data_IF_356500055145
#
_entry.id   IF_356500055145
#
_cell.length_a   1.000
_cell.length_b   1.000
_cell.length_c   1.000
_cell.angle_alpha   90.00
_cell.angle_beta   90.00
_cell.angle_gamma   90.00
#
_symmetry.space_group_name_H-M   'P 1'
#
loop_
_entity.id
_entity.type
_entity.pdbx_description
1 polymer ?
#
# COMPACT_ATOMS: atom_id res chain seq x y z
N UNK A 1 58.81 -13.95 -80.62
CA UNK A 1 57.10 -13.27 -80.37
C UNK A 1 56.82 -14.37 -79.41
N UNK A 2 56.59 -14.22 -78.05
CA UNK A 2 55.47 -13.00 -77.55
C UNK A 2 54.44 -14.08 -78.15
N UNK A 3 53.70 -14.61 -76.98
CA UNK A 3 53.13 -13.88 -76.01
C UNK A 3 53.21 -14.95 -74.92
N UNK A 4 52.52 -13.63 -73.89
CA UNK A 4 52.42 -14.09 -72.18
C UNK A 4 50.58 -14.15 -71.91
N UNK A 5 50.65 -15.30 -71.03
CA UNK A 5 49.67 -14.96 -69.82
C UNK A 5 48.85 -14.12 -69.52
N UNK A 6 47.34 -14.75 -69.42
CA UNK A 6 47.48 -14.84 -67.84
C UNK A 6 46.58 -15.73 -67.01
N UNK A 7 46.51 -16.15 -65.94
CA UNK A 7 45.83 -16.82 -64.80
C UNK A 7 44.41 -15.79 -64.68
N UNK A 8 43.49 -16.79 -64.29
CA UNK A 8 41.72 -16.49 -64.08
C UNK A 8 42.43 -16.31 -62.01
N UNK A 9 42.19 -14.78 -62.07
CA UNK A 9 41.88 -14.13 -60.43
C UNK A 9 40.68 -14.96 -60.64
N UNK A 10 40.55 -15.68 -59.14
CA UNK A 10 39.27 -15.90 -58.76
C UNK A 10 38.89 -14.34 -57.54
N UNK A 11 38.03 -13.59 -58.62
CA UNK A 11 36.98 -12.71 -57.66
C UNK A 11 36.29 -13.09 -56.57
N UNK A 12 37.08 -12.94 -55.40
CA UNK A 12 36.55 -12.96 -54.18
C UNK A 12 35.60 -12.11 -53.99
N UNK A 13 34.05 -12.28 -54.40
CA UNK A 13 33.11 -11.03 -54.71
C UNK A 13 32.47 -10.74 -53.03
N UNK A 14 33.23 -10.07 -52.51
CA UNK A 14 33.17 -8.97 -51.54
C UNK A 14 31.66 -8.96 -50.92
N UNK A 15 30.62 -9.89 -50.11
CA UNK A 15 29.53 -9.77 -49.50
C UNK A 15 29.39 -8.47 -48.38
N UNK A 16 30.15 -7.73 -48.47
CA UNK A 16 30.46 -7.10 -46.76
C UNK A 16 29.68 -5.99 -47.41
N UNK A 17 28.88 -5.58 -48.61
CA UNK A 17 28.51 -3.98 -48.71
C UNK A 17 26.90 -4.29 -48.43
N UNK A 18 26.30 -4.87 -48.74
CA UNK A 18 24.47 -4.81 -48.68
C UNK A 18 24.18 -4.73 -47.48
N UNK A 19 24.77 -5.26 -46.32
CA UNK A 19 24.08 -5.92 -44.88
C UNK A 19 24.15 -5.28 -44.49
N UNK A 20 25.77 -3.89 -44.42
CA UNK A 20 25.68 -2.82 -43.03
C UNK A 20 24.75 -1.45 -43.44
N UNK A 21 24.73 -0.92 -44.71
CA UNK A 21 23.71 0.02 -44.63
C UNK A 21 22.35 -0.30 -44.50
N UNK A 22 21.60 -1.56 -44.45
CA UNK A 22 20.66 -2.48 -43.92
C UNK A 22 20.14 -2.52 -42.55
N UNK A 23 21.47 -3.18 -41.85
CA UNK A 23 21.36 -2.74 -40.38
C UNK A 23 21.67 -1.19 -39.74
N UNK A 24 22.36 -0.74 -40.60
CA UNK A 24 22.56 1.13 -39.96
C UNK A 24 21.07 1.65 -39.75
N UNK A 25 20.51 1.47 -41.05
CA UNK A 25 18.92 1.96 -40.62
C UNK A 25 18.03 1.44 -39.55
N UNK A 26 18.15 0.11 -39.83
CA UNK A 26 17.20 -1.04 -38.82
C UNK A 26 17.92 -0.50 -37.12
N UNK A 27 18.71 -0.05 -37.30
CA UNK A 27 19.19 0.16 -35.89
C UNK A 27 18.84 2.14 -35.43
N UNK A 28 18.97 2.83 -36.64
CA UNK A 28 18.81 3.92 -36.89
C UNK A 28 17.49 4.38 -36.43
N UNK A 29 16.28 3.67 -36.91
CA UNK A 29 15.04 3.64 -36.96
C UNK A 29 14.45 2.86 -35.65
N UNK A 30 14.90 1.51 -35.29
CA UNK A 30 14.37 0.90 -34.42
C UNK A 30 14.91 1.52 -32.93
N UNK A 31 15.89 2.17 -32.56
CA UNK A 31 15.87 2.56 -31.32
C UNK A 31 14.88 3.93 -30.94
N UNK A 32 14.42 4.69 -31.80
CA UNK A 32 13.53 5.46 -31.64
C UNK A 32 12.04 5.11 -31.43
N UNK A 33 11.66 3.82 -32.18
CA UNK A 33 10.71 3.05 -31.80
C UNK A 33 10.42 2.39 -30.58
N UNK A 34 11.32 1.57 -30.39
CA UNK A 34 11.57 1.07 -29.32
C UNK A 34 11.13 2.08 -27.64
N UNK A 35 12.42 3.27 -28.03
CA UNK A 35 12.45 4.70 -26.67
C UNK A 35 10.29 5.08 -26.35
N UNK A 36 9.99 4.80 -28.20
CA UNK A 36 8.62 5.51 -28.17
C UNK A 36 7.37 4.27 -27.26
N UNK A 37 8.00 3.01 -27.70
CA UNK A 37 7.15 1.95 -26.87
C UNK A 37 7.44 1.79 -25.36
N UNK A 38 8.89 2.33 -25.23
CA UNK A 38 9.07 2.03 -23.54
C UNK A 38 8.52 3.38 -22.81
N UNK A 39 8.36 4.56 -23.26
CA UNK A 39 7.32 5.97 -22.95
C UNK A 39 5.63 5.59 -22.55
N UNK A 40 5.07 5.14 -23.89
CA UNK A 40 3.79 4.81 -24.09
C UNK A 40 3.37 3.53 -22.80
N UNK A 41 4.49 2.50 -22.62
CA UNK A 41 4.22 1.35 -21.52
C UNK A 41 4.40 1.99 -20.07
N UNK A 42 5.47 3.27 -20.05
CA UNK A 42 5.69 3.72 -18.85
C UNK A 42 4.14 4.40 -17.82
N UNK A 43 3.61 4.87 -19.06
CA UNK A 43 2.45 6.39 -19.26
C UNK A 43 1.08 5.12 -19.10
N UNK A 44 0.80 3.80 -19.71
CA UNK A 44 0.00 2.97 -19.49
C UNK A 44 0.22 2.35 -18.06
N UNK A 45 1.28 2.02 -17.52
CA UNK A 45 1.68 1.31 -16.04
C UNK A 45 0.91 2.58 -15.18
N UNK A 46 1.40 3.82 -15.24
CA UNK A 46 1.05 4.88 -14.36
C UNK A 46 -0.44 4.66 -14.49
N UNK A 47 -1.37 4.94 -15.52
CA UNK A 47 -2.19 4.55 -15.61
C UNK A 47 -3.05 3.86 -14.62
N UNK A 48 -2.50 2.63 -15.33
CA UNK A 48 -3.28 1.26 -14.51
C UNK A 48 -3.32 1.26 -13.27
N UNK A 49 -1.62 2.01 -12.88
CA UNK A 49 -1.54 1.69 -11.14
C UNK A 49 -3.22 2.75 -10.29
N UNK A 50 -3.25 4.24 -11.08
CA UNK A 50 -4.53 4.58 -10.57
C UNK A 50 -5.71 4.19 -10.30
N UNK A 51 -6.01 3.38 -11.58
CA UNK A 51 -7.56 2.82 -11.35
C UNK A 51 -7.56 1.16 -10.30
N UNK A 52 -6.36 0.26 -10.25
CA UNK A 52 -6.22 -0.50 -9.40
C UNK A 52 -6.23 0.38 -7.81
N UNK A 53 -5.48 1.50 -7.64
CA UNK A 53 -5.81 2.35 -6.52
C UNK A 53 -7.21 2.59 -5.98
N UNK A 54 -7.63 3.15 -7.04
CA UNK A 54 -9.55 3.60 -6.92
C UNK A 54 -10.39 2.27 -6.79
N UNK A 55 -9.79 1.46 -7.38
CA UNK A 55 -10.52 0.16 -7.06
C UNK A 55 -10.84 0.02 -5.57
N UNK A 56 -9.37 -0.44 -5.23
CA UNK A 56 -8.81 -0.86 -3.65
C UNK A 56 -9.73 0.12 -2.84
N UNK A 57 -9.17 1.22 -2.71
CA UNK A 57 -10.36 2.57 -2.05
C UNK A 57 -11.77 2.48 -2.05
N UNK A 58 -12.25 2.17 -2.87
CA UNK A 58 -13.78 1.52 -3.38
C UNK A 58 -13.93 0.29 -2.15
N UNK A 59 -13.17 -0.88 -2.37
CA UNK A 59 -13.39 -2.22 -1.46
C UNK A 59 -12.75 -1.83 -0.15
N UNK A 60 -12.00 -0.98 -0.04
CA UNK A 60 -12.11 -0.24 1.56
C UNK A 60 -12.83 -0.04 2.27
N UNK A 61 -13.63 1.34 1.10
CA UNK A 61 -14.84 1.86 1.72
C UNK A 61 -16.08 0.82 2.10
N UNK A 62 -15.77 0.15 1.30
CA UNK A 62 -16.80 -1.06 1.50
C UNK A 62 -16.45 -2.43 2.98
N UNK A 63 -15.73 -2.24 2.76
CA UNK A 63 -14.65 -3.28 4.14
C UNK A 63 -15.09 -2.31 5.23
N UNK A 64 -14.55 -1.09 5.28
CA UNK A 64 -15.27 0.03 6.11
C UNK A 64 -16.93 0.14 6.77
N UNK A 65 -17.53 0.01 5.69
CA UNK A 65 -19.01 -0.22 5.98
C UNK A 65 -19.84 -1.53 6.26
N UNK A 66 -19.11 -2.32 6.37
CA UNK A 66 -19.37 -3.90 6.90
C UNK A 66 -18.80 -3.17 8.62
N UNK A 67 -17.88 -2.60 9.01
CA UNK A 67 -17.64 -2.02 10.59
C UNK A 67 -18.49 -0.84 11.03
N UNK A 68 -19.40 -0.13 10.11
CA UNK A 68 -19.82 1.38 10.61
C UNK A 68 -20.26 1.35 11.91
N UNK A 69 -21.22 0.26 12.33
CA UNK A 69 -21.56 0.18 13.56
C UNK A 69 -20.82 0.27 14.42
N UNK A 70 -19.42 -0.54 14.76
CA UNK A 70 -18.77 -0.22 15.37
C UNK A 70 -17.92 0.79 15.50
N UNK A 71 -17.23 1.72 14.30
CA UNK A 71 -17.06 2.67 14.09
C UNK A 71 -17.80 4.01 14.56
N UNK A 72 -19.09 3.55 14.64
CA UNK A 72 -19.58 4.81 15.59
C UNK A 72 -19.67 4.87 17.05
N UNK A 73 -19.32 3.89 17.12
CA UNK A 73 -19.46 3.62 18.94
C UNK A 73 -17.89 4.28 19.33
N UNK A 74 -17.08 4.12 18.74
CA UNK A 74 -15.70 5.45 19.32
C UNK A 74 -15.78 6.44 18.58
N UNK A 75 -16.92 7.28 17.59
CA UNK A 75 -17.18 8.54 17.24
C UNK A 75 -16.90 9.41 18.59
N UNK A 76 -16.09 10.62 17.94
CA UNK A 76 -16.04 12.32 19.03
C UNK A 76 -17.42 12.97 18.66
N UNK A 77 -17.93 13.36 19.49
CA UNK A 77 -18.72 14.89 19.49
C UNK A 77 -18.54 15.21 18.27
N UNK A 78 -19.47 15.27 17.67
CA UNK A 78 -19.58 16.24 16.51
C UNK A 78 -19.98 17.90 17.10
N UNK A 79 -19.40 19.30 16.49
CA UNK A 79 -19.63 20.00 16.56
C UNK A 79 -20.91 20.75 16.78
N UNK A 80 -21.87 20.43 15.74
CA UNK A 80 -23.18 20.72 15.51
C UNK A 80 -24.29 19.62 16.49
N UNK A 81 -23.46 18.55 16.79
CA UNK A 81 -24.12 17.42 17.82
C UNK A 81 -23.50 16.47 19.22
N UNK A 82 -23.30 17.90 19.84
CA UNK A 82 -22.61 17.30 21.24
C UNK A 82 -22.91 16.74 21.84
N UNK A 83 -24.31 16.32 21.71
CA UNK A 83 -25.00 14.93 22.27
C UNK A 83 -24.94 13.80 22.14
N UNK A 84 -24.67 13.71 20.64
CA UNK A 84 -24.34 12.15 19.47
C UNK A 84 -23.07 11.76 19.69
N UNK A 85 -22.37 11.50 20.98
CA UNK A 85 -20.84 11.06 21.18
C UNK A 85 -21.21 9.70 21.38
N UNK A 86 -20.27 8.48 20.66
CA UNK A 86 -20.32 7.24 20.59
C UNK A 86 -19.76 7.20 22.07
N UNK A 87 -21.04 6.18 22.46
CA UNK A 87 -20.70 5.39 23.73
C UNK A 87 -19.11 4.90 24.32
N UNK A 88 -18.35 4.75 23.35
CA UNK A 88 -16.44 3.82 23.42
C UNK A 88 -16.08 5.23 23.24
N UNK A 89 -15.95 6.28 23.45
CA UNK A 89 -15.61 7.46 22.97
C UNK A 89 -14.59 8.41 23.89
N UNK A 90 -13.42 8.49 24.27
CA UNK A 90 -13.17 9.28 25.03
C UNK A 90 -12.38 8.24 26.41
N UNK A 91 -11.82 9.36 27.13
CA UNK A 91 -11.32 8.68 28.72
C UNK A 91 -11.84 8.18 29.59
N UNK A 92 -13.02 8.51 29.70
CA UNK A 92 -14.21 8.16 31.11
C UNK A 92 -15.39 6.86 29.84
N UNK A 93 -15.01 6.08 28.89
CA UNK A 93 -16.29 5.77 27.99
C UNK A 93 -16.12 4.07 28.82
N UNK A 94 -17.35 3.47 28.89
CA UNK A 94 -17.49 2.25 29.24
C UNK A 94 -16.80 1.14 28.75
N UNK A 95 -16.62 1.73 27.34
CA UNK A 95 -15.63 0.46 25.90
C UNK A 95 -17.15 -0.84 26.20
N UNK A 96 -16.32 -1.84 25.13
CA UNK A 96 -16.98 -2.81 25.14
C UNK A 96 -17.33 -4.04 26.13
N UNK A 97 -18.64 -4.35 26.49
CA UNK A 97 -19.03 -5.51 27.69
C UNK A 97 -19.32 -6.50 27.42
N UNK A 98 -19.91 -6.72 26.12
CA UNK A 98 -20.20 -8.51 26.05
C UNK A 98 -19.36 -8.76 24.79
N UNK A 99 -19.14 -10.13 24.54
CA UNK A 99 -18.54 -11.04 23.75
C UNK A 99 -18.50 -10.54 22.55
N UNK A 100 -19.69 -10.48 22.16
CA UNK A 100 -20.20 -10.00 20.29
C UNK A 100 -19.29 -8.18 20.37
N UNK A 101 -19.43 -7.64 20.67
CA UNK A 101 -19.08 -6.14 20.94
C UNK A 101 -17.42 -6.02 21.07
N UNK A 102 -16.69 -7.39 21.77
CA UNK A 102 -15.11 -6.91 22.02
C UNK A 102 -14.95 -8.14 20.45
N UNK A 103 -15.99 -8.76 19.85
CA UNK A 103 -15.19 -9.43 18.65
C UNK A 103 -15.54 -8.65 17.61
N UNK A 104 -16.77 -7.86 17.55
CA UNK A 104 -16.45 -6.54 16.71
C UNK A 104 -15.70 -5.65 16.71
N UNK A 105 -15.16 -5.23 17.95
CA UNK A 105 -13.46 -4.28 17.81
C UNK A 105 -12.81 -4.86 17.13
N UNK A 106 -12.44 -5.92 17.77
CA UNK A 106 -11.34 -7.14 17.11
C UNK A 106 -11.06 -7.48 15.52
N UNK A 107 -12.44 -7.74 14.91
CA UNK A 107 -12.53 -7.51 13.46
C UNK A 107 -12.24 -6.57 13.04
N UNK A 108 -13.30 -5.03 13.38
CA UNK A 108 -13.05 -3.82 12.94
C UNK A 108 -10.83 -3.33 12.93
N UNK A 109 -10.44 -3.53 14.35
CA UNK A 109 -9.40 -3.73 14.13
C UNK A 109 -8.32 -4.24 13.40
N UNK A 110 -8.78 -5.80 13.19
CA UNK A 110 -7.88 -6.51 12.57
C UNK A 110 -8.58 -6.14 11.01
N UNK A 111 -8.92 -5.34 10.39
CA UNK A 111 -9.18 -4.78 9.43
C UNK A 111 -7.62 -3.84 9.12
N UNK A 112 -7.49 -3.20 10.12
CA UNK A 112 -6.24 -1.80 10.11
C UNK A 112 -5.01 -2.29 9.84
N UNK A 113 -4.61 -3.60 10.64
CA UNK A 113 -3.65 -4.53 10.46
C UNK A 113 -3.60 -5.12 9.15
N UNK A 114 -4.75 -5.93 8.41
CA UNK A 114 -4.49 -6.23 6.96
C UNK A 114 -4.31 -5.02 6.15
N UNK A 115 -4.78 -3.77 6.55
CA UNK A 115 -4.38 -2.51 5.42
C UNK A 115 -3.03 -2.50 6.06
N UNK A 116 -2.17 -2.39 7.27
CA UNK A 116 -1.28 -2.30 7.36
C UNK A 116 0.02 -2.74 6.55
N UNK A 117 -0.61 -4.18 6.37
CA UNK A 117 0.11 -5.22 5.66
C UNK A 117 0.53 -5.15 4.22
N UNK A 118 -1.15 -4.53 3.84
CA UNK A 118 -1.12 -3.87 2.05
C UNK A 118 -0.47 -2.72 1.90
N UNK A 119 0.05 -1.34 3.09
CA UNK A 119 0.65 -0.56 3.05
C UNK A 119 2.04 -0.61 2.61
N UNK A 120 2.61 -1.72 3.75
CA UNK A 120 3.94 -2.25 4.00
C UNK A 120 4.53 -3.20 2.53
N UNK A 121 3.66 -3.68 1.70
CA UNK A 121 3.72 -4.53 0.41
C UNK A 121 3.71 -3.18 -0.59
N UNK A 122 3.40 -1.97 -0.66
CA UNK A 122 3.44 -0.70 -1.33
C UNK A 122 2.43 -0.95 -2.26
N UNK A 123 1.12 -1.50 -1.78
CA UNK A 123 -0.23 -2.03 -2.53
C UNK A 123 -0.94 -0.54 -3.07
N UNK A 124 -1.04 0.01 -1.51
CA UNK A 124 -1.55 1.40 -1.03
C UNK A 124 -0.29 2.32 -0.36
N UNK A 125 -0.41 3.59 -1.21
CA UNK A 125 -0.12 4.71 -0.43
C UNK A 125 -0.26 5.41 0.52
N UNK A 126 0.80 4.94 1.89
CA UNK A 126 0.42 5.42 3.22
C UNK A 126 -0.27 7.01 2.58
N UNK A 127 0.19 8.04 2.59
CA UNK A 127 -0.23 9.17 2.30
C UNK A 127 -2.02 9.45 1.24
N UNK A 128 -2.20 8.38 1.08
CA UNK A 128 -3.49 8.04 0.67
C UNK A 128 -4.42 7.50 1.56
N UNK A 129 -3.92 6.51 2.41
CA UNK A 129 -4.50 6.34 3.51
C UNK A 129 -4.92 7.22 4.52
N UNK A 130 -3.90 7.62 5.27
CA UNK A 130 -4.13 8.63 6.58
C UNK A 130 -5.17 9.88 6.54
N UNK A 131 -5.27 10.59 5.62
CA UNK A 131 -6.14 11.10 5.74
C UNK A 131 -7.67 10.70 5.46
N UNK A 132 -7.59 9.75 4.67
CA UNK A 132 -9.08 8.73 4.49
C UNK A 132 -9.42 8.39 5.76
N UNK A 133 -8.71 7.46 6.29
CA UNK A 133 -8.85 6.87 7.78
C UNK A 133 -8.20 6.68 8.82
N UNK A 134 -7.27 7.71 8.79
CA UNK A 134 -6.45 7.41 9.96
C UNK A 134 -6.98 8.07 11.12
N UNK A 135 -7.89 8.77 10.89
CA UNK A 135 -8.41 9.76 12.47
C UNK A 135 -9.73 8.35 12.84
N UNK A 136 -9.73 7.48 12.51
CA UNK A 136 -10.24 6.02 13.07
C UNK A 136 -9.31 5.00 13.65
N UNK A 137 -8.64 5.31 13.92
CA UNK A 137 -7.25 4.74 14.57
C UNK A 137 -7.16 4.91 16.08
N UNK A 138 -6.76 6.91 16.19
CA UNK A 138 -7.11 7.46 16.78
C UNK A 138 -8.04 7.52 17.81
N UNK A 139 -9.55 7.30 16.94
CA UNK A 139 -10.77 7.50 17.69
C UNK A 139 -10.80 5.88 18.13
N UNK A 140 -10.27 4.99 18.45
CA UNK A 140 -10.06 3.43 18.85
C UNK A 140 -8.91 3.87 19.93
N UNK A 141 -8.06 4.63 19.66
CA UNK A 141 -6.99 4.73 20.96
C UNK A 141 -7.40 5.67 22.03
N UNK A 142 -8.51 6.59 21.85
CA UNK A 142 -9.20 7.02 22.41
C UNK A 142 -9.85 6.49 23.52
N UNK A 143 -10.41 5.38 23.54
CA UNK A 143 -10.79 4.38 24.32
C UNK A 143 -9.41 3.72 25.57
N UNK A 144 -9.49 3.93 26.74
CA UNK A 144 -8.59 3.50 27.69
C UNK A 144 -9.18 1.70 27.65
N UNK A 145 -9.57 1.45 28.03
CA UNK A 145 -10.04 0.02 28.26
C UNK A 145 -9.59 -0.77 27.09
N UNK A 146 -9.97 -0.45 25.65
CA UNK A 146 -9.64 -1.16 24.12
C UNK A 146 -8.05 -1.31 24.73
N UNK A 147 -7.23 -0.09 24.65
CA UNK A 147 -5.98 -0.03 24.62
C UNK A 147 -5.42 -0.86 25.59
N UNK A 148 -5.41 -0.77 26.75
CA UNK A 148 -5.43 -1.73 27.95
C UNK A 148 -5.43 -3.24 27.60
N UNK A 149 -6.19 -3.57 27.13
CA UNK A 149 -7.18 -4.74 27.00
C UNK A 149 -6.85 -5.56 25.54
N UNK A 150 -6.25 -4.85 24.46
CA UNK A 150 -5.65 -5.40 22.89
C UNK A 150 -4.21 -4.55 23.26
N UNK A 151 -3.76 -3.58 23.50
CA UNK A 151 -2.39 -2.79 23.26
C UNK A 151 -1.63 -3.39 24.33
N UNK A 152 -2.39 -3.28 25.08
CA UNK A 152 -0.95 -3.99 26.80
C UNK A 152 -1.41 -5.30 27.07
N UNK A 153 -2.28 -5.78 27.55
CA UNK A 153 -2.33 -7.04 28.08
C UNK A 153 -1.98 -8.21 26.82
N UNK A 154 -2.36 -8.16 25.66
CA UNK A 154 -2.75 -8.86 24.47
C UNK A 154 -1.77 -8.62 23.48
N UNK A 155 -0.83 -7.44 23.57
CA UNK A 155 0.15 -6.23 22.56
C UNK A 155 0.33 -7.18 21.47
N UNK A 156 1.21 -9.07 21.67
CA UNK A 156 1.97 -9.50 21.11
C UNK A 156 1.23 -9.43 19.76
N UNK A 157 -0.24 -9.74 19.87
CA UNK A 157 -1.24 -10.46 18.85
C UNK A 157 -1.30 -9.18 17.55
N UNK A 158 -1.24 -7.78 18.37
CA UNK A 158 -2.17 -6.56 17.47
C UNK A 158 -0.66 -5.57 16.92
N UNK A 159 0.63 -6.23 16.38
CA UNK A 159 1.93 -5.76 16.27
C UNK A 159 1.41 -4.97 15.25
N UNK A 160 0.91 -5.14 14.03
CA UNK A 160 0.66 -4.27 12.77
C UNK A 160 -0.06 -3.37 12.99
N UNK A 161 -1.37 -3.10 14.20
CA UNK A 161 -1.87 -2.38 14.18
C UNK A 161 -1.29 -1.43 14.79
N UNK A 162 -0.01 -1.54 16.21
CA UNK A 162 0.57 -0.43 17.02
C UNK A 162 1.38 0.11 15.69
N UNK A 163 2.23 -0.53 15.20
CA UNK A 163 2.91 -0.25 13.81
C UNK A 163 2.23 1.17 13.42
N UNK A 164 0.90 0.50 12.61
CA UNK A 164 0.16 1.45 11.88
C UNK A 164 -0.13 2.63 12.38
N UNK A 165 -0.83 2.81 14.03
CA UNK A 165 -1.28 3.54 15.14
C UNK A 165 0.10 4.50 15.12
N UNK A 166 1.54 3.93 15.45
CA UNK A 166 2.87 4.91 15.18
C UNK A 166 2.45 5.65 14.18
N UNK A 167 3.08 4.90 13.02
CA UNK A 167 3.02 5.81 11.90
C UNK A 167 2.07 7.00 11.09
N UNK A 168 1.27 6.96 12.11
CA UNK A 168 0.12 8.07 12.17
C UNK A 168 0.10 8.91 13.06
N UNK A 169 1.23 8.77 13.90
CA UNK A 169 1.77 9.86 15.27
C UNK A 169 0.91 9.52 16.17
N UNK A 170 0.09 8.81 16.61
CA UNK A 170 -0.44 8.25 17.90
C UNK A 170 1.01 8.16 18.54
N UNK A 171 0.33 8.02 19.95
CA UNK A 171 1.16 7.50 20.98
C UNK A 171 0.99 5.94 21.25
N UNK A 172 1.71 4.98 21.87
CA UNK A 172 0.54 3.37 21.84
C UNK A 172 1.45 3.20 23.00
N UNK A 173 1.16 2.74 24.17
CA UNK A 173 1.76 2.74 25.22
C UNK A 173 2.82 1.56 25.13
N UNK A 174 4.14 1.77 26.06
CA UNK A 174 5.20 1.01 25.53
C UNK A 174 4.78 -0.31 26.65
N UNK A 175 5.64 -1.35 25.95
CA UNK A 175 5.57 -2.80 26.17
C UNK A 175 6.15 -2.17 28.07
N UNK A 176 5.35 -2.88 28.76
CA UNK A 176 5.45 -3.06 30.23
C UNK A 176 6.52 -3.50 30.07
N UNK A 177 7.90 -3.01 30.88
CA UNK A 177 8.86 -4.14 31.28
C UNK A 177 8.40 -4.91 32.19
N UNK A 178 8.37 -6.57 32.11
CA UNK A 178 8.34 -7.65 33.14
C UNK A 178 9.01 -7.23 33.95
N UNK A 179 8.41 -7.41 34.65
CA UNK A 179 8.84 -7.67 36.59
C UNK A 179 9.40 -8.69 36.70
N UNK A 180 11.02 -8.51 36.31
CA UNK A 180 11.78 -9.87 36.76
C UNK A 180 10.74 -10.27 38.01
N UNK A 181 10.87 -11.51 38.15
CA UNK A 181 10.32 -12.40 39.17
C UNK A 181 11.44 -12.25 40.13
N UNK A 182 11.71 -11.78 41.35
CA UNK A 182 12.43 -11.82 42.21
C UNK A 182 11.81 -13.27 43.08
#
# INVERSE_FOLDING_TARGET
MRDHLPMHDIVMVSGATTTDWITAVATGVGAPVAAVGLIVAAVQLRGQRRATEAQFLLSLDEAFRAHDHTHRRFRPPSADRRDQVGRWHGQTADGPETAEEWANVEAYMGLFERINVMINAGLIRFETFQPLYGYRVGNILSNPRVVEAKLVERRRYWTNFIELARRLGYDVPPVPRAKRAE
#
